data_IF_356811947598
#
_entry.id   IF_356811947598
#
_cell.length_a   1.000
_cell.length_b   1.000
_cell.length_c   1.000
_cell.angle_alpha   90.00
_cell.angle_beta   90.00
_cell.angle_gamma   90.00
#
_symmetry.space_group_name_H-M   'P 1'
#
loop_
_entity.id
_entity.type
_entity.pdbx_description
1 polymer ?
#
# COMPACT_ATOMS: atom_id res chain seq x y z
N UNK A 1 8.68 4.69 5.17
CA UNK A 1 7.71 4.51 4.69
C UNK A 1 6.80 3.25 4.95
N UNK A 2 5.04 2.82 5.11
CA UNK A 2 5.04 1.96 5.40
C UNK A 2 4.07 1.67 4.21
N UNK A 3 4.15 0.19 4.03
CA UNK A 3 2.81 -0.39 2.99
C UNK A 3 1.60 -0.74 3.85
N UNK A 4 0.42 -0.61 3.65
CA UNK A 4 -0.76 -0.20 4.36
C UNK A 4 -1.83 -1.43 3.80
N UNK A 5 -1.95 -2.82 3.43
CA UNK A 5 -3.13 -3.44 2.50
C UNK A 5 -4.59 -3.73 3.89
N UNK A 6 -5.75 -3.36 3.08
CA UNK A 6 -6.29 -4.12 4.31
C UNK A 6 -6.82 -5.80 3.34
N UNK A 7 -7.29 -6.42 4.24
CA UNK A 7 -7.29 -7.64 4.11
C UNK A 7 -8.25 -8.41 4.72
N UNK A 8 -9.51 -7.56 5.55
CA UNK A 8 -10.43 -7.68 6.25
C UNK A 8 -11.23 -6.89 5.78
N UNK A 9 -12.52 -7.52 5.27
CA UNK A 9 -13.62 -6.88 4.82
C UNK A 9 -14.51 -6.09 5.97
N UNK A 10 -15.21 -4.96 5.22
CA UNK A 10 -15.74 -4.04 6.35
C UNK A 10 -17.44 -4.76 7.14
N UNK A 11 -17.35 -6.05 6.89
CA UNK A 11 -18.61 -6.54 8.00
C UNK A 11 -18.25 -6.07 9.32
N UNK A 12 -19.15 -5.72 10.23
CA UNK A 12 -19.44 -4.97 11.63
C UNK A 12 -18.09 -4.34 12.00
N UNK A 13 -17.36 -3.60 10.70
CA UNK A 13 -16.41 -2.78 10.95
C UNK A 13 -17.28 -1.35 11.57
N UNK A 14 -16.90 -0.68 12.63
CA UNK A 14 -17.15 0.54 13.33
C UNK A 14 -16.60 1.37 12.68
N UNK A 15 -17.91 2.26 12.17
CA UNK A 15 -17.68 4.03 11.46
C UNK A 15 -16.27 4.66 11.77
N UNK A 16 -15.72 4.84 12.97
CA UNK A 16 -14.90 4.86 13.22
C UNK A 16 -13.20 5.05 12.29
N UNK A 17 -13.47 3.15 12.58
CA UNK A 17 -12.26 2.37 11.40
C UNK A 17 -12.48 2.41 10.15
N UNK A 18 -13.78 3.16 9.78
CA UNK A 18 -13.90 2.63 8.15
C UNK A 18 -13.55 4.07 7.91
N UNK A 19 -13.89 5.39 9.05
CA UNK A 19 -12.97 7.17 8.58
C UNK A 19 -11.71 6.55 8.44
N UNK A 20 -10.94 6.11 9.15
CA UNK A 20 -9.47 6.00 9.85
C UNK A 20 -8.95 5.58 7.94
N UNK A 21 -9.91 4.30 7.71
CA UNK A 21 -9.13 3.72 6.29
C UNK A 21 -9.48 4.87 5.52
N UNK A 22 -10.52 5.28 5.54
CA UNK A 22 -10.98 6.47 3.93
C UNK A 22 -9.77 7.77 3.96
N UNK A 23 -9.23 7.70 5.26
CA UNK A 23 -7.70 8.96 5.58
C UNK A 23 -6.10 8.40 5.09
N UNK A 24 -6.64 7.16 5.11
CA UNK A 24 -5.54 6.48 4.76
C UNK A 24 -5.13 6.21 2.98
N UNK A 25 -6.72 6.28 2.13
CA UNK A 25 -6.55 5.98 1.32
C UNK A 25 -7.41 4.50 0.67
N UNK A 26 -7.49 3.89 1.39
CA UNK A 26 -8.18 2.67 1.81
C UNK A 26 -9.60 2.41 1.49
N UNK A 27 -10.40 2.24 0.28
CA UNK A 27 -11.69 2.45 0.62
C UNK A 27 -12.24 1.11 -0.02
N UNK A 28 -11.37 -0.06 -0.52
CA UNK A 28 -11.89 -0.98 -0.18
C UNK A 28 -11.16 -2.51 0.28
N UNK A 29 -11.10 -3.85 0.22
CA UNK A 29 -10.30 -4.88 -0.34
C UNK A 29 -9.21 -5.20 -0.47
N UNK A 30 -8.22 -5.58 -0.54
CA UNK A 30 -6.87 -4.82 -1.37
C UNK A 30 -6.46 -3.85 -2.02
N UNK A 31 -7.23 -2.53 -1.31
CA UNK A 31 -6.42 -1.32 -1.47
C UNK A 31 -5.24 -1.59 -0.26
N UNK A 32 -4.02 -0.99 -1.43
CA UNK A 32 -3.09 -0.28 -0.73
C UNK A 32 -2.21 0.70 -0.58
N UNK A 33 -2.12 1.34 0.15
CA UNK A 33 -1.39 2.94 0.69
C UNK A 33 -0.02 3.07 1.19
N UNK A 34 0.59 3.56 0.75
CA UNK A 34 1.90 4.17 1.21
C UNK A 34 2.06 5.13 2.03
N UNK A 35 2.40 5.02 3.25
CA UNK A 35 2.39 5.77 4.31
C UNK A 35 3.50 6.19 5.11
N UNK A 36 3.53 7.41 5.29
CA UNK A 36 5.13 7.91 6.06
C UNK A 36 4.63 7.59 7.48
N UNK A 37 6.49 7.14 8.15
CA UNK A 37 6.48 6.75 9.38
C UNK A 37 6.55 7.65 10.31
N UNK A 38 5.37 8.38 10.39
CA UNK A 38 5.12 9.84 11.54
C UNK A 38 4.01 9.65 12.59
N UNK A 39 4.80 9.75 13.56
CA UNK A 39 3.36 9.35 14.55
C UNK A 39 1.84 9.62 14.66
N UNK A 40 1.20 10.45 13.77
CA UNK A 40 0.25 10.65 13.22
C UNK A 40 -0.23 9.25 12.14
N UNK A 41 0.56 8.85 11.23
CA UNK A 41 0.30 7.79 10.62
C UNK A 41 0.18 6.35 11.33
N UNK A 42 1.34 6.36 12.31
CA UNK A 42 1.50 5.17 12.94
C UNK A 42 0.57 5.08 14.13
N UNK A 43 -0.10 5.97 14.51
CA UNK A 43 -1.79 6.14 15.69
C UNK A 43 -2.76 5.99 14.53
N UNK A 44 -2.80 6.39 13.45
CA UNK A 44 -3.43 5.77 12.54
C UNK A 44 -3.70 4.42 12.37
N UNK A 45 -2.74 3.74 11.69
CA UNK A 45 -2.15 2.22 11.16
C UNK A 45 -2.34 1.50 12.60
N UNK A 46 -1.99 1.54 13.88
CA UNK A 46 -2.77 0.91 14.70
C UNK A 46 -4.31 0.88 15.00
N UNK A 47 -4.74 2.03 14.91
CA UNK A 47 -6.30 2.17 15.61
C UNK A 47 -7.01 0.96 14.50
N UNK A 48 -6.45 0.85 12.68
CA UNK A 48 -7.09 -0.02 11.84
C UNK A 48 -6.06 -1.29 12.17
N UNK A 49 -5.70 -2.01 12.84
CA UNK A 49 -4.58 -3.01 13.28
C UNK A 49 -5.49 -4.37 12.41
N UNK A 50 -6.47 -4.29 13.36
CA UNK A 50 -7.35 -5.31 13.06
C UNK A 50 -7.49 -5.93 11.59
N UNK A 51 -7.82 -4.96 10.73
CA UNK A 51 -8.40 -4.81 9.15
C UNK A 51 -6.98 -4.69 8.53
N UNK A 52 -6.22 -4.61 8.94
CA UNK A 52 -5.10 -4.64 7.73
C UNK A 52 -3.59 -5.38 7.89
N UNK A 53 -3.08 -5.42 6.74
CA UNK A 53 -1.82 -6.31 7.15
C UNK A 53 -0.44 -4.89 6.72
N UNK A 54 0.07 -4.73 7.66
CA UNK A 54 1.16 -3.49 7.39
C UNK A 54 2.62 -3.84 7.91
N UNK A 55 3.62 -3.62 6.81
CA UNK A 55 5.14 -3.49 6.81
C UNK A 55 5.95 -2.36 6.37
N UNK A 56 7.12 -2.64 6.35
CA UNK A 56 8.15 -1.98 5.59
C UNK A 56 8.68 -2.93 4.46
N UNK A 57 8.26 -2.23 3.31
CA UNK A 57 8.21 -2.62 1.49
C UNK A 57 9.50 -2.49 1.61
N UNK A 58 10.50 -3.29 0.89
CA UNK A 58 11.41 -3.00 0.17
C UNK A 58 11.37 -2.26 -1.27
N UNK A 59 12.69 -1.62 -2.00
CA UNK A 59 12.19 -0.58 -2.94
C UNK A 59 11.77 -1.88 -3.83
N UNK A 60 12.36 -3.16 -4.29
CA UNK A 60 11.82 -3.91 -5.27
C UNK A 60 10.54 -3.95 -5.25
N UNK A 61 9.95 -4.43 -4.21
CA UNK A 61 8.47 -4.45 -3.87
C UNK A 61 7.65 -3.01 -4.22
N UNK A 62 8.30 -1.90 -4.03
CA UNK A 62 7.70 -0.53 -4.12
C UNK A 62 7.38 -0.56 -5.73
N UNK A 63 8.74 -0.55 -6.46
CA UNK A 63 8.92 -0.76 -8.28
C UNK A 63 8.27 -1.69 -8.60
N UNK A 64 7.92 -2.76 -7.89
CA UNK A 64 7.00 -4.20 -8.64
C UNK A 64 5.82 -2.95 -8.89
N UNK A 65 5.44 -2.57 -7.77
CA UNK A 65 3.50 -1.94 -7.25
C UNK A 65 3.62 -1.02 -8.15
N UNK A 66 4.21 -0.02 -8.48
CA UNK A 66 4.34 0.68 -9.39
C UNK A 66 4.14 0.20 -10.87
N UNK A 67 5.09 -0.33 -11.18
CA UNK A 67 5.31 -1.17 -12.63
C UNK A 67 3.92 -2.00 -12.72
N UNK A 68 3.40 -2.44 -12.09
CA UNK A 68 1.98 -3.40 -12.40
C UNK A 68 0.50 -2.35 -11.56
N UNK A 69 0.48 -1.60 -10.80
CA UNK A 69 -0.72 -0.93 -10.38
C UNK A 69 -0.83 -0.05 -10.64
N UNK A 70 0.35 1.14 -10.48
CA UNK A 70 0.40 2.28 -10.13
C UNK A 70 -0.85 3.09 -11.65
N UNK A 71 -1.01 3.95 -10.89
CA UNK A 71 -2.28 4.92 -11.75
C UNK A 71 -2.29 6.18 -12.05
N UNK A 72 -2.58 6.91 -13.01
CA UNK A 72 -2.44 8.49 -12.60
C UNK A 72 -3.52 8.72 -11.97
N UNK A 73 -3.40 9.98 -11.46
CA UNK A 73 -4.23 10.79 -10.64
C UNK A 73 -5.89 11.23 -11.75
N UNK A 74 -5.34 11.79 -12.59
CA UNK A 74 -6.17 12.17 -13.75
C UNK A 74 -6.19 11.09 -15.30
N UNK A 75 -6.89 11.07 -15.61
CA UNK A 75 -6.87 10.29 -17.02
C UNK A 75 -6.52 8.81 -16.94
N UNK A 76 -6.13 8.16 -17.63
CA UNK A 76 -6.14 6.28 -18.01
C UNK A 76 -5.32 5.76 -18.86
N UNK A 77 -3.63 6.18 -18.27
CA UNK A 77 -2.78 6.31 -19.17
C UNK A 77 -1.94 5.75 -17.88
N UNK A 78 -1.21 4.70 -18.84
CA UNK A 78 0.15 3.42 -18.29
C UNK A 78 1.01 4.16 -18.37
N UNK A 79 1.13 3.89 -16.41
CA UNK A 79 2.53 4.99 -15.78
C UNK A 79 3.35 3.77 -16.05
N UNK A 80 4.30 4.23 -16.71
CA UNK A 80 5.79 3.59 -16.89
C UNK A 80 6.44 4.29 -17.27
N UNK A 81 8.15 3.67 -17.38
CA UNK A 81 9.21 5.01 -17.26
C UNK A 81 9.16 6.16 -17.62
N UNK A 82 8.82 6.02 -18.70
CA UNK A 82 8.38 6.99 -19.94
C UNK A 82 7.29 7.80 -19.35
N UNK A 83 6.08 7.80 -18.55
CA UNK A 83 5.29 8.54 -18.06
C UNK A 83 5.91 9.14 -17.03
N UNK A 84 6.69 8.58 -16.02
CA UNK A 84 7.59 9.11 -14.82
C UNK A 84 8.60 10.12 -15.83
N UNK A 85 9.11 10.04 -16.64
CA UNK A 85 10.09 10.83 -17.24
C UNK A 85 9.35 12.28 -17.50
N UNK A 86 8.19 12.23 -18.45
CA UNK A 86 7.38 13.29 -18.68
C UNK A 86 6.68 13.85 -17.53
N UNK A 87 5.88 13.32 -16.55
CA UNK A 87 5.54 13.98 -15.23
C UNK A 87 5.63 14.09 -14.68
N UNK A 88 6.96 13.94 -13.80
CA UNK A 88 7.23 14.00 -13.05
C UNK A 88 9.05 14.57 -13.12
N UNK A 89 9.74 14.58 -11.71
CA UNK A 89 11.16 15.26 -11.91
C UNK A 89 12.46 13.64 -11.41
N UNK A 90 11.21 12.62 -12.28
CA UNK A 90 12.44 11.23 -11.94
C UNK A 90 12.52 10.73 -12.96
N UNK A 91 13.16 9.99 -13.52
CA UNK A 91 13.77 9.82 -14.65
C UNK A 91 12.99 8.46 -14.82
N UNK A 92 12.79 7.73 -14.09
CA UNK A 92 12.29 6.25 -14.19
C UNK A 92 11.28 5.92 -12.70
N UNK A 93 10.54 4.94 -13.51
CA UNK A 93 10.09 4.01 -12.13
C UNK A 93 10.49 3.62 -10.66
N UNK A 94 12.19 3.34 -10.96
CA UNK A 94 13.09 2.92 -9.96
C UNK A 94 13.29 3.80 -9.62
N UNK A 95 13.91 5.27 -9.40
CA UNK A 95 14.07 6.54 -9.39
C UNK A 95 12.99 6.96 -8.58
N UNK A 96 11.49 6.91 -8.69
CA UNK A 96 10.70 6.94 -7.86
C UNK A 96 10.10 6.46 -6.86
N UNK A 97 10.77 5.04 -6.86
CA UNK A 97 10.56 4.16 -6.00
C UNK A 97 11.31 4.35 -4.54
N UNK A 98 12.55 4.80 -5.16
CA UNK A 98 13.91 4.80 -3.83
C UNK A 98 13.30 6.25 -3.62
N UNK A 99 12.50 7.52 -4.06
CA UNK A 99 12.31 8.45 -3.47
C UNK A 99 11.24 8.18 -1.97
N UNK A 100 9.83 7.26 -2.90
CA UNK A 100 8.85 6.99 -1.96
C UNK A 100 9.58 6.48 -0.88
N UNK A 101 10.31 5.24 -0.23
CA UNK A 101 10.94 4.27 0.43
C UNK A 101 11.67 5.26 1.49
N UNK A 102 12.39 6.36 0.51
CA UNK A 102 13.18 7.60 1.61
C UNK A 102 11.90 8.61 2.11
N UNK A 103 11.29 8.48 1.74
CA UNK A 103 9.87 9.40 2.33
C UNK A 103 10.33 11.08 1.28
N UNK A 104 10.78 10.96 0.33
CA UNK A 104 11.02 12.19 -0.12
C UNK A 104 10.17 12.73 -1.24
N UNK A 105 8.86 12.14 -1.25
CA UNK A 105 7.75 12.30 -1.92
C UNK A 105 6.49 11.26 -1.82
N UNK A 106 5.72 11.83 -2.36
CA UNK A 106 4.15 10.97 -2.35
C UNK A 106 3.82 10.68 -3.60
N UNK A 107 2.94 9.34 -3.69
CA UNK A 107 2.40 9.32 -4.75
C UNK A 107 1.51 10.52 -5.51
N UNK A 108 0.51 11.12 -4.47
CA UNK A 108 -0.62 12.28 -4.84
C UNK A 108 0.85 13.73 -5.35
N UNK A 109 1.91 13.70 -4.77
CA UNK A 109 2.49 14.88 -4.97
C UNK A 109 3.25 14.47 -6.76
N UNK A 110 3.29 13.39 -7.06
CA UNK A 110 3.56 13.04 -8.29
C UNK A 110 3.00 12.67 -9.38
N UNK A 111 1.77 13.07 -9.02
CA UNK A 111 0.62 13.15 -10.21
C UNK A 111 -0.20 11.85 -10.11
N UNK A 112 -0.19 10.94 -9.16
CA UNK A 112 -0.11 9.45 -9.60
C UNK A 112 -1.40 9.36 -8.02
N UNK A 113 -2.22 8.22 -7.97
CA UNK A 113 -3.42 7.93 -7.05
C UNK A 113 -2.87 7.33 -6.13
N UNK A 114 -3.23 7.90 -4.55
CA UNK A 114 -2.68 7.96 -3.14
C UNK A 114 -2.80 6.21 -3.29
N UNK A 115 -3.67 5.37 -3.64
CA UNK A 115 -4.04 3.73 -3.64
C UNK A 115 -3.30 3.57 -4.96
N UNK A 116 -3.12 2.43 -4.13
CA UNK A 116 -2.80 1.03 -5.16
C UNK A 116 -3.93 0.01 -5.45
N UNK A 117 -4.74 -0.64 -6.40
CA UNK A 117 -6.16 -1.26 -6.22
C UNK A 117 -5.19 -2.55 -6.90
N UNK A 118 -5.23 -3.64 -5.53
CA UNK A 118 -4.07 -4.83 -5.60
C UNK A 118 -5.28 -5.60 -6.55
N UNK A 119 -5.33 -6.86 -6.48
CA UNK A 119 -6.02 -7.95 -6.50
C UNK A 119 -5.85 -8.96 -5.59
N UNK A 120 -6.62 -10.14 -4.99
CA UNK A 120 -6.16 -11.13 -4.21
C UNK A 120 -5.32 -11.61 -4.31
N UNK A 121 -4.89 -12.11 -3.30
CA UNK A 121 -3.09 -12.82 -3.52
C UNK A 121 -3.03 -14.15 -3.68
N UNK A 122 -2.39 -14.71 -5.20
CA UNK A 122 -2.21 -16.33 -5.44
C UNK A 122 -2.39 -16.82 -4.55
N UNK A 123 -2.87 -17.87 -4.31
CA UNK A 123 -3.43 -19.20 -3.28
C UNK A 123 -3.84 -18.68 -2.23
N UNK A 124 -4.51 -17.10 -2.15
CA UNK A 124 -5.33 -16.75 -0.84
C UNK A 124 -4.77 -16.40 0.30
N UNK A 125 -5.24 -15.94 1.02
CA UNK A 125 -4.52 -15.02 2.47
C UNK A 125 -4.99 -16.65 3.30
N UNK A 126 -3.86 -16.53 4.53
CA UNK A 126 -3.35 -17.38 5.33
C UNK A 126 -4.23 -17.46 6.82
N UNK A 127 -4.95 -16.36 6.80
CA UNK A 127 -6.16 -15.88 7.85
C UNK A 127 -6.11 -14.67 7.75
N UNK A 128 -7.57 -13.96 7.35
CA UNK A 128 -8.28 -12.62 7.23
C UNK A 128 -8.52 -12.22 8.44
N UNK A 129 -8.67 -12.58 9.84
CA UNK A 129 -9.27 -12.32 10.35
C UNK A 129 -8.44 -13.18 12.17
N UNK A 130 -7.01 -13.33 11.94
CA UNK A 130 -5.62 -13.82 12.99
C UNK A 130 -4.82 -13.10 12.52
N UNK A 131 -4.00 -12.34 13.58
CA UNK A 131 -2.85 -12.06 13.60
C UNK A 131 -2.20 -12.79 12.70
N UNK A 132 -0.57 -12.05 12.90
CA UNK A 132 1.05 -12.33 12.18
C UNK A 132 0.88 -13.70 13.85
N UNK A 133 1.27 -13.28 14.52
CA UNK A 133 1.15 -13.74 15.50
C UNK A 133 0.89 -15.54 15.93
N UNK A 134 -0.37 -15.31 15.20
CA UNK A 134 -1.63 -16.59 14.83
C UNK A 134 -1.12 -17.15 13.61
N UNK A 135 -0.57 -17.13 12.91
CA UNK A 135 -0.31 -17.64 11.74
C UNK A 135 -1.38 -16.78 10.52
N UNK A 136 -1.50 -15.90 10.86
CA UNK A 136 -2.46 -15.17 9.83
C UNK A 136 -1.95 -14.23 9.22
N UNK A 137 -3.13 -12.86 9.08
CA UNK A 137 -2.30 -12.12 7.80
C UNK A 137 -2.52 -10.58 8.44
N UNK A 138 -3.01 -10.46 9.64
CA UNK A 138 -3.18 -9.22 10.27
C UNK A 138 -2.14 -8.40 11.52
N UNK A 139 -1.98 -7.12 10.95
CA UNK A 139 -1.13 -6.61 11.73
C UNK A 139 -0.18 -6.44 11.08
N UNK A 140 1.32 -6.05 12.06
CA UNK A 140 2.81 -6.15 11.63
C UNK A 140 3.30 -7.26 11.07
N UNK A 141 3.31 -6.97 9.91
CA UNK A 141 4.69 -8.04 9.06
C UNK A 141 6.22 -7.33 8.52
N UNK A 142 6.65 -8.26 9.07
CA UNK A 142 8.52 -7.94 8.08
C UNK A 142 8.57 -7.61 7.40
N UNK A 143 10.12 -6.74 6.89
CA UNK A 143 10.14 -6.78 5.53
C UNK A 143 9.77 -7.29 4.28
N UNK A 144 10.13 -9.06 4.93
CA UNK A 144 10.32 -10.15 4.09
C UNK A 144 8.66 -10.19 3.89
N UNK A 145 8.27 -10.59 4.90
CA UNK A 145 6.33 -11.26 4.96
C UNK A 145 5.82 -10.37 4.19
N UNK A 146 6.03 -8.85 4.28
CA UNK A 146 5.14 -7.88 3.66
C UNK A 146 5.46 -7.88 2.07
N UNK A 147 6.67 -7.87 1.85
CA UNK A 147 7.07 -8.23 0.09
C UNK A 147 6.32 -9.51 -0.59
N UNK A 148 6.43 -10.48 -0.02
CA UNK A 148 6.12 -11.73 -0.34
C UNK A 148 4.43 -11.76 -0.61
N UNK A 149 3.60 -10.91 0.78
CA UNK A 149 2.32 -10.74 0.30
C UNK A 149 2.19 -9.80 -0.80
N UNK A 150 2.61 -8.52 -1.13
CA UNK A 150 2.54 -7.36 -1.90
C UNK A 150 2.76 -8.08 -2.80
N UNK A 151 4.09 -8.87 -3.42
CA UNK A 151 4.36 -9.85 -4.71
C UNK A 151 3.11 -10.60 -5.43
N UNK A 152 2.33 -11.12 -4.16
CA UNK A 152 1.39 -12.42 -4.37
C UNK A 152 0.21 -11.67 -4.75
N UNK A 153 -0.28 -10.29 -4.71
CA UNK A 153 -1.66 -9.48 -4.68
C UNK A 153 -1.00 -8.40 -5.99
N UNK A 154 -0.34 -8.33 -6.50
CA UNK A 154 0.17 -7.37 -8.05
C UNK A 154 -0.55 -7.43 -9.00
#
# INVERSE_FOLDING_TARGET
MKAVVQVRGEVDMNNDIQDTLEMLNIHAVNHCALVPETPTYEGMVTKVNDYVAHGQPSQESVETLLRTRAEPLEGDADVDDEWIDEHTEYDDITALATALVDEETTLRDEGLAPVLRLHAPRKGHEGVKKPTAEGGQLGKHTTEEIDDLLTSMR
#
